data_IF_089017518567
#
_entry.id   IF_089017518567
#
_cell.length_a   1.000
_cell.length_b   1.000
_cell.length_c   1.000
_cell.angle_alpha   90.00
_cell.angle_beta   90.00
_cell.angle_gamma   90.00
#
_symmetry.space_group_name_H-M   'P 1'
#
loop_
_entity.id
_entity.type
_entity.pdbx_description
1 polymer ?
#
# COMPACT_ATOMS: atom_id res chain seq x y z
N UNK A 1 4.58 -24.31 -78.39
CA UNK A 1 5.92 -23.53 -77.94
C UNK A 1 5.66 -22.55 -76.93
N UNK A 2 6.39 -22.25 -75.67
CA UNK A 2 5.99 -21.76 -74.25
C UNK A 2 5.15 -20.63 -74.39
N UNK A 3 3.94 -20.43 -73.82
CA UNK A 3 4.34 -20.83 -71.97
C UNK A 3 5.02 -19.25 -71.49
N UNK A 4 3.55 -18.68 -70.87
CA UNK A 4 4.04 -17.54 -69.58
C UNK A 4 2.53 -16.77 -69.03
N UNK A 5 1.66 -17.26 -68.46
CA UNK A 5 0.61 -17.69 -67.65
C UNK A 5 0.77 -15.97 -66.99
N UNK A 6 0.55 -14.89 -67.09
CA UNK A 6 0.40 -13.81 -66.54
C UNK A 6 -0.20 -13.77 -65.13
N UNK A 7 0.99 -13.76 -63.77
CA UNK A 7 0.37 -14.16 -62.82
C UNK A 7 0.50 -12.84 -62.36
N UNK A 8 -0.92 -12.53 -61.89
CA UNK A 8 -0.97 -11.15 -61.91
C UNK A 8 -0.70 -10.84 -60.20
N UNK A 9 0.28 -9.57 -60.76
CA UNK A 9 0.93 -9.11 -59.46
C UNK A 9 0.05 -8.66 -58.20
N UNK A 10 0.05 -8.85 -56.69
CA UNK A 10 -0.82 -8.96 -55.84
C UNK A 10 -0.85 -7.69 -55.66
N UNK A 11 -1.89 -6.64 -56.41
CA UNK A 11 -2.15 -5.38 -56.14
C UNK A 11 -2.63 -5.60 -54.24
N UNK A 12 -1.76 -5.16 -53.53
CA UNK A 12 -1.84 -4.76 -51.94
C UNK A 12 -2.59 -3.47 -51.88
N UNK A 13 -4.53 -3.91 -51.88
CA UNK A 13 -5.69 -3.07 -51.62
C UNK A 13 -5.39 -1.85 -50.39
N UNK A 14 -5.65 -0.63 -51.00
CA UNK A 14 -5.57 0.60 -49.87
C UNK A 14 -6.54 0.31 -48.50
N UNK A 15 -7.41 -0.70 -48.51
CA UNK A 15 -8.42 -0.70 -47.78
C UNK A 15 -7.59 -1.58 -46.68
N UNK A 16 -6.52 -2.58 -46.60
CA UNK A 16 -5.30 -3.10 -46.02
C UNK A 16 -4.80 -2.86 -45.05
N UNK A 17 -3.92 -1.45 -46.09
CA UNK A 17 -3.31 -0.37 -45.21
C UNK A 17 -3.98 0.49 -44.66
N UNK A 18 -5.22 1.14 -44.61
CA UNK A 18 -6.12 1.93 -43.46
C UNK A 18 -5.67 0.61 -42.50
N UNK A 19 -6.48 -0.31 -42.66
CA UNK A 19 -6.96 -1.11 -41.66
C UNK A 19 -5.42 -1.36 -40.57
N UNK A 20 -4.54 -1.97 -41.44
CA UNK A 20 -2.85 -1.86 -40.84
C UNK A 20 -2.23 -0.77 -40.25
N UNK A 21 -2.56 0.23 -40.27
CA UNK A 21 -2.19 1.87 -39.98
C UNK A 21 -3.24 2.01 -38.50
N UNK A 22 -4.95 1.51 -38.60
CA UNK A 22 -5.14 1.78 -37.61
C UNK A 22 -4.75 0.90 -36.62
N UNK A 23 -4.68 -0.18 -36.32
CA UNK A 23 -3.84 -1.70 -35.68
C UNK A 23 -2.92 -1.31 -34.90
N UNK A 24 -2.06 -0.58 -35.74
CA UNK A 24 -0.65 0.01 -35.64
C UNK A 24 -0.98 0.71 -34.52
N UNK A 25 -2.09 1.85 -34.49
CA UNK A 25 -2.29 2.84 -33.67
C UNK A 25 -2.52 2.50 -32.42
N UNK A 26 -3.87 1.84 -32.48
CA UNK A 26 -4.16 1.11 -31.65
C UNK A 26 -3.20 0.52 -30.78
N UNK A 27 -2.30 -0.34 -31.06
CA UNK A 27 -1.08 -1.25 -30.52
C UNK A 27 -0.33 0.24 -29.69
N UNK A 28 0.33 1.21 -30.52
CA UNK A 28 1.28 2.21 -29.67
C UNK A 28 0.42 3.09 -28.90
N UNK A 29 -0.96 3.11 -29.33
CA UNK A 29 -1.63 3.77 -27.95
C UNK A 29 -1.63 2.90 -26.57
N UNK A 30 -1.72 1.53 -26.54
CA UNK A 30 -1.72 0.67 -25.69
C UNK A 30 -0.18 0.44 -24.95
N UNK A 31 0.76 0.18 -26.05
CA UNK A 31 2.53 0.40 -25.56
C UNK A 31 2.60 1.94 -24.63
N UNK A 32 2.12 2.97 -25.11
CA UNK A 32 2.45 4.71 -24.53
C UNK A 32 1.64 4.22 -23.13
N UNK A 33 0.40 3.30 -22.84
CA UNK A 33 -0.28 3.74 -21.86
C UNK A 33 0.23 2.79 -20.94
N UNK A 34 0.82 1.22 -21.20
CA UNK A 34 1.63 0.59 -20.41
C UNK A 34 2.60 1.56 -19.75
N UNK A 35 3.60 2.13 -21.03
CA UNK A 35 4.98 2.59 -20.28
C UNK A 35 4.44 3.42 -19.75
N UNK A 36 3.68 4.91 -19.51
CA UNK A 36 2.96 5.65 -18.62
C UNK A 36 2.73 5.18 -17.22
N UNK A 37 2.24 4.01 -17.35
CA UNK A 37 1.81 3.14 -15.56
C UNK A 37 3.24 2.49 -14.98
N UNK A 38 3.82 1.90 -15.99
CA UNK A 38 5.43 1.45 -15.59
C UNK A 38 6.16 3.00 -15.24
N UNK A 39 6.23 3.96 -15.55
CA UNK A 39 6.83 5.01 -15.60
C UNK A 39 6.39 5.70 -13.87
N UNK A 40 5.35 6.13 -13.77
CA UNK A 40 4.12 6.53 -12.66
C UNK A 40 4.36 5.02 -11.44
N UNK A 41 4.47 4.11 -12.11
CA UNK A 41 5.25 2.55 -10.69
C UNK A 41 6.01 2.82 -10.57
N UNK A 42 7.13 3.11 -11.19
CA UNK A 42 8.66 3.64 -10.86
C UNK A 42 9.21 4.57 -10.00
N UNK A 43 8.72 6.24 -10.59
CA UNK A 43 8.40 6.97 -9.92
C UNK A 43 7.90 6.94 -8.38
N UNK A 44 7.08 6.23 -8.21
CA UNK A 44 6.24 5.54 -6.96
C UNK A 44 7.21 4.89 -6.11
N UNK A 45 8.11 3.89 -6.75
CA UNK A 45 8.86 2.49 -6.10
C UNK A 45 10.54 3.90 -5.77
N UNK A 46 10.77 4.67 -6.12
CA UNK A 46 11.82 5.33 -6.42
C UNK A 46 11.62 6.44 -4.92
N UNK A 47 10.44 6.94 -4.54
CA UNK A 47 9.90 7.76 -3.85
C UNK A 47 9.53 6.64 -2.72
N UNK A 48 9.54 5.53 -2.56
CA UNK A 48 9.45 4.49 -1.40
C UNK A 48 10.63 4.55 -0.90
N UNK A 49 12.05 3.79 -1.66
CA UNK A 49 13.00 3.38 -1.24
C UNK A 49 13.20 4.72 -0.40
N UNK A 50 13.48 6.02 -0.21
CA UNK A 50 13.60 6.80 0.75
C UNK A 50 12.73 6.63 1.96
N UNK A 51 11.30 6.58 2.07
CA UNK A 51 10.52 6.95 2.95
C UNK A 51 10.57 5.57 4.10
N UNK A 52 10.93 4.42 3.31
CA UNK A 52 10.86 3.34 3.88
C UNK A 52 11.22 2.89 5.48
N UNK A 53 12.67 3.60 5.37
CA UNK A 53 13.21 3.95 6.86
C UNK A 53 12.79 4.53 7.97
N UNK A 54 12.63 5.83 7.21
CA UNK A 54 11.72 6.73 8.46
C UNK A 54 10.12 6.22 8.84
N UNK A 55 9.29 5.43 7.88
CA UNK A 55 8.32 4.80 8.23
C UNK A 55 8.66 3.88 9.32
N UNK A 56 9.57 2.66 9.28
CA UNK A 56 9.75 1.72 10.10
C UNK A 56 10.20 2.54 11.78
N UNK A 57 10.95 3.58 11.67
CA UNK A 57 11.53 4.20 12.56
C UNK A 57 10.08 4.51 13.54
N UNK A 58 9.08 5.03 12.64
CA UNK A 58 7.89 5.61 13.24
C UNK A 58 6.90 4.70 13.67
N UNK A 59 7.13 3.09 13.04
CA UNK A 59 6.45 2.35 13.47
C UNK A 59 7.05 1.76 15.17
N UNK A 60 8.14 1.97 15.03
CA UNK A 60 8.92 1.68 16.53
C UNK A 60 8.45 2.36 17.52
N UNK A 61 8.69 3.44 17.54
CA UNK A 61 7.67 4.81 18.09
C UNK A 61 6.70 4.54 18.22
N UNK A 62 5.71 4.29 17.85
CA UNK A 62 4.30 3.87 17.64
C UNK A 62 4.14 3.00 18.40
N UNK A 63 4.72 1.74 18.36
CA UNK A 63 4.49 0.21 18.97
C UNK A 63 4.52 0.72 20.49
N UNK A 64 5.74 1.93 20.84
CA UNK A 64 6.37 1.99 22.44
C UNK A 64 5.48 2.93 22.54
N UNK A 65 4.64 3.80 21.93
CA UNK A 65 3.34 4.35 22.76
C UNK A 65 2.22 3.73 22.88
N UNK A 66 2.33 2.49 22.24
CA UNK A 66 0.69 2.02 22.25
C UNK A 66 1.35 0.71 23.54
N UNK A 67 2.03 -0.05 23.61
CA UNK A 67 2.65 -0.91 24.74
C UNK A 67 2.57 -0.13 26.07
N UNK A 68 3.72 1.12 26.35
CA UNK A 68 3.86 1.38 27.46
C UNK A 68 2.62 2.30 28.30
N UNK A 69 1.41 2.36 27.44
CA UNK A 69 0.84 3.60 28.05
C UNK A 69 0.99 5.17 28.41
N UNK A 70 0.68 6.11 27.72
CA UNK A 70 1.30 7.38 28.11
C UNK A 70 -0.17 8.45 28.83
N UNK A 71 -1.06 7.47 29.98
CA UNK A 71 -1.99 8.14 30.48
C UNK A 71 -2.54 9.04 30.45
N UNK A 72 -2.52 9.53 28.83
CA UNK A 72 -3.41 10.72 28.16
C UNK A 72 -4.34 10.33 27.51
N UNK A 73 -4.50 8.97 27.37
CA UNK A 73 -5.31 8.30 26.24
C UNK A 73 -4.88 8.48 24.98
N UNK A 74 -3.57 8.92 24.61
CA UNK A 74 -2.99 8.89 23.02
C UNK A 74 -2.65 7.18 22.96
N UNK A 75 -1.83 6.52 23.57
CA UNK A 75 -1.70 5.29 23.73
C UNK A 75 -2.65 4.22 23.25
N UNK A 76 -3.92 4.26 23.59
CA UNK A 76 -5.74 3.73 23.03
C UNK A 76 -5.76 3.93 21.53
N UNK A 77 -5.80 5.53 21.52
CA UNK A 77 -5.47 5.71 19.79
C UNK A 77 -4.63 4.67 19.23
N UNK A 78 -2.90 5.18 19.58
CA UNK A 78 -2.27 4.36 18.90
C UNK A 78 -2.47 2.89 18.41
N UNK A 79 -3.10 2.43 19.67
CA UNK A 79 -2.92 1.00 19.77
C UNK A 79 -4.26 0.17 18.85
N UNK A 80 -5.36 0.99 19.08
CA UNK A 80 -6.87 0.83 18.27
C UNK A 80 -6.40 1.00 16.24
N UNK A 81 -5.22 2.23 16.42
CA UNK A 81 -4.82 1.89 15.12
C UNK A 81 -3.97 1.04 14.14
N UNK A 82 -3.16 0.80 15.35
CA UNK A 82 -2.18 -0.80 14.89
C UNK A 82 -2.90 -1.62 14.61
N UNK A 83 -3.81 -1.80 15.55
CA UNK A 83 -4.58 -3.04 15.51
C UNK A 83 -5.73 -2.93 14.55
N UNK A 84 -6.55 -2.08 14.21
CA UNK A 84 -7.20 -1.90 13.06
C UNK A 84 -6.54 -1.95 11.59
N UNK A 85 -5.07 -1.77 11.53
CA UNK A 85 -4.47 -1.68 10.66
C UNK A 85 -4.03 -2.79 10.61
N UNK A 86 -3.82 -3.93 10.84
CA UNK A 86 -3.19 -4.97 11.46
C UNK A 86 -4.93 -5.87 10.26
N UNK A 87 -5.61 -6.09 10.83
CA UNK A 87 -6.72 -6.38 10.57
C UNK A 87 -8.53 -5.39 11.02
N UNK A 88 -9.05 -4.52 9.69
CA UNK A 88 -9.99 -3.85 10.48
C UNK A 88 -10.99 -4.54 10.20
N UNK A 89 -11.76 -5.60 9.94
CA UNK A 89 -12.84 -6.52 10.40
C UNK A 89 -12.92 -6.67 12.01
N UNK A 90 -11.84 -7.39 12.40
CA UNK A 90 -11.89 -7.32 14.13
C UNK A 90 -11.94 -6.27 14.97
N UNK A 91 -11.10 -5.55 14.48
CA UNK A 91 -10.51 -4.59 15.24
C UNK A 91 -11.52 -2.91 14.38
N UNK A 92 -12.16 -2.35 14.88
CA UNK A 92 -12.41 -1.00 13.62
C UNK A 92 -12.16 -0.18 14.55
N UNK A 93 -11.21 0.65 13.53
CA UNK A 93 -10.79 2.13 13.97
C UNK A 93 -11.51 3.47 13.86
N UNK A 94 -12.05 4.45 14.03
CA UNK A 94 -12.35 5.66 14.38
C UNK A 94 -11.53 6.48 14.13
N UNK A 95 -11.12 6.62 12.84
CA UNK A 95 -10.65 7.73 11.91
C UNK A 95 -10.67 9.43 12.81
N UNK A 96 -11.80 9.79 13.54
CA UNK A 96 -12.05 10.75 13.81
C UNK A 96 -11.02 11.47 15.54
N UNK A 97 -10.40 10.36 15.89
CA UNK A 97 -9.99 10.31 16.89
C UNK A 97 -7.89 10.31 16.80
N UNK A 98 -8.03 10.16 15.35
CA UNK A 98 -6.60 10.19 15.09
C UNK A 98 -6.77 12.24 15.62
N UNK A 99 -7.45 13.13 15.25
CA UNK A 99 -7.70 14.51 15.94
C UNK A 99 -7.11 15.04 17.28
N UNK A 100 -7.19 13.59 18.02
CA UNK A 100 -6.56 13.85 19.54
C UNK A 100 -5.49 13.72 19.57
N UNK A 101 -4.55 13.12 18.33
CA UNK A 101 -3.30 12.94 18.81
C UNK A 101 -2.73 14.21 18.60
N UNK A 102 -1.36 13.93 19.87
CA UNK A 102 -0.08 14.99 19.68
C UNK A 102 0.30 14.83 17.91
N UNK A 103 0.82 16.19 17.77
CA UNK A 103 1.34 16.51 15.78
C UNK A 103 2.58 14.76 15.93
N UNK A 104 2.97 14.60 16.35
CA UNK A 104 4.32 13.54 16.51
C UNK A 104 3.84 11.99 16.54
N UNK A 105 2.84 11.89 17.06
CA UNK A 105 2.16 10.72 17.13
C UNK A 105 1.27 10.36 16.46
N UNK A 106 0.54 11.54 15.17
CA UNK A 106 -0.15 11.98 14.18
C UNK A 106 0.29 11.50 12.91
N UNK A 107 1.80 12.43 12.93
CA UNK A 107 3.01 11.93 11.83
C UNK A 107 3.24 10.50 11.78
N UNK A 108 3.38 9.89 12.86
CA UNK A 108 4.04 8.20 13.28
C UNK A 108 3.00 7.65 12.60
N UNK A 109 1.55 7.97 12.84
CA UNK A 109 0.07 7.27 12.26
C UNK A 109 0.40 7.32 10.47
N UNK A 110 0.84 8.61 10.08
CA UNK A 110 0.69 8.59 8.93
C UNK A 110 1.40 7.82 7.79
N UNK A 111 2.88 8.03 8.35
CA UNK A 111 4.04 7.38 7.89
C UNK A 111 4.02 5.51 7.80
N UNK A 112 3.30 5.02 9.46
CA UNK A 112 2.85 3.94 9.46
C UNK A 112 1.79 3.23 7.98
N UNK A 113 0.54 4.08 8.00
CA UNK A 113 -0.21 4.19 7.12
C UNK A 113 0.07 3.79 5.60
N UNK A 114 1.22 4.50 5.24
CA UNK A 114 1.80 4.69 4.02
C UNK A 114 2.49 3.65 3.80
N UNK A 115 3.34 2.83 5.08
CA UNK A 115 4.49 1.85 4.86
C UNK A 115 3.16 0.61 4.52
N UNK A 116 2.20 0.39 5.10
CA UNK A 116 1.13 -0.43 5.51
C UNK A 116 0.62 -0.61 3.65
N UNK A 117 0.40 0.64 3.23
CA UNK A 117 -0.08 0.52 1.90
C UNK A 117 1.16 -0.08 0.73
N UNK A 118 2.25 0.40 1.11
CA UNK A 118 3.26 -0.13 0.25
C UNK A 118 3.76 -1.62 0.52
N UNK A 119 3.74 -1.95 1.68
CA UNK A 119 4.37 -3.19 1.87
C UNK A 119 3.53 -4.64 1.28
N UNK A 120 4.17 -4.86 0.34
CA UNK A 120 3.50 -6.41 -0.23
C UNK A 120 2.95 -7.59 1.65
N UNK A 121 4.02 -7.39 2.14
CA UNK A 121 3.92 -8.25 3.62
C UNK A 121 3.56 -7.65 4.72
N UNK A 122 2.17 -8.48 5.25
CA UNK A 122 1.90 -7.83 6.43
C UNK A 122 2.60 -7.04 7.38
N UNK A 123 2.52 -5.95 8.34
CA UNK A 123 2.95 -4.82 8.72
C UNK A 123 4.25 -5.81 9.83
N UNK A 124 3.24 -6.77 10.78
CA UNK A 124 4.56 -6.92 11.64
C UNK A 124 5.08 -8.02 11.42
N UNK A 125 5.62 -8.74 10.11
CA UNK A 125 6.12 -9.31 9.36
C UNK A 125 7.98 -8.47 9.44
N UNK A 126 7.74 -7.07 9.06
CA UNK A 126 8.63 -6.11 9.40
C UNK A 126 9.43 -5.92 10.16
N UNK A 127 9.02 -6.10 11.46
CA UNK A 127 9.34 -5.85 12.84
C UNK A 127 9.72 -7.71 13.70
N UNK A 128 11.23 -7.28 14.47
CA UNK A 128 11.30 -8.48 14.63
C UNK A 128 10.71 -8.89 15.93
N UNK A 129 9.97 -9.99 16.37
CA UNK A 129 9.22 -10.46 17.04
C UNK A 129 7.48 -9.96 17.10
N UNK A 130 7.32 -9.26 15.69
CA UNK A 130 5.96 -8.40 15.59
C UNK A 130 5.05 -9.63 15.80
N UNK A 131 4.63 -10.69 15.45
CA UNK A 131 3.82 -11.45 15.96
C UNK A 131 3.28 -11.63 17.58
N UNK A 132 4.43 -11.64 18.14
CA UNK A 132 4.04 -11.48 19.85
C UNK A 132 3.98 -10.43 20.45
N UNK A 133 4.67 -9.22 19.49
CA UNK A 133 4.05 -7.69 20.12
C UNK A 133 2.86 -7.76 19.75
N UNK A 134 2.16 -7.99 18.39
CA UNK A 134 0.36 -7.49 18.07
C UNK A 134 -0.01 -8.75 19.04
N UNK A 135 0.05 -9.41 19.87
CA UNK A 135 -0.60 -10.41 20.70
C UNK A 135 -0.74 -9.57 22.15
N UNK A 136 0.79 -9.05 22.37
CA UNK A 136 0.93 -7.83 23.65
C UNK A 136 0.05 -6.66 23.10
N UNK A 137 0.04 -6.19 22.18
CA UNK A 137 -1.33 -5.25 22.00
C UNK A 137 -2.70 -5.22 22.85
N UNK A 138 -3.16 -6.37 21.78
CA UNK A 138 -4.37 -7.51 22.06
C UNK A 138 -5.06 -7.24 23.83
N UNK A 139 -3.69 -8.07 23.92
CA UNK A 139 -3.98 -8.15 25.79
C UNK A 139 -3.85 -6.87 26.04
N UNK A 140 -3.47 -5.91 26.11
CA UNK A 140 -3.21 -4.41 26.65
C UNK A 140 -4.93 -3.90 26.30
N UNK A 141 -5.47 -4.13 25.19
CA UNK A 141 -7.05 -3.90 24.79
C UNK A 141 -7.86 -4.11 25.32
N UNK A 142 -7.64 -5.24 26.40
CA UNK A 142 -8.45 -5.61 27.34
C UNK A 142 -9.08 -5.12 28.28
N UNK A 143 -10.44 -4.76 28.61
CA UNK A 143 -10.44 -3.74 29.72
C UNK A 143 -9.96 -4.74 30.88
N UNK A 144 -9.48 -3.66 31.65
CA UNK A 144 -8.53 -4.19 33.10
C UNK A 144 -9.93 -4.32 33.76
N UNK A 145 -10.22 -5.89 34.00
CA UNK A 145 -11.24 -6.36 34.94
C UNK A 145 -10.71 -5.17 36.15
N UNK A 146 -11.67 -4.44 36.97
CA UNK A 146 -11.52 -3.67 38.11
C UNK A 146 -11.95 -4.96 38.72
N UNK A 147 -11.12 -5.12 39.82
CA UNK A 147 -10.89 -6.05 41.03
C UNK A 147 -11.78 -5.44 41.72
N UNK A 148 -12.60 -5.59 42.15
CA UNK A 148 -13.88 -4.80 43.16
C UNK A 148 -12.95 -5.67 44.48
N UNK A 149 -12.15 -4.73 45.29
CA UNK A 149 -12.20 -4.46 46.85
C UNK A 149 -13.15 -4.40 47.51
N UNK A 150 -13.90 -5.46 47.75
CA UNK A 150 -15.31 -4.89 48.56
C UNK A 150 -15.29 -6.55 49.55
#
# INVERSE_FOLDING_TARGET
MSDATAIPLPIQHPANDIARARRARDEAEVEQAITARMARYEHWCSEQRTMIPQAQEALVRLLKTALHGTGDGQSEICRDFLLGLRNGQEHLFNLSRLRRLEIEQWQDCMAVLQLHHYSRSPLHLAIQDGERIWQQLKLTDLPRTQHGDS
#
